data_IF_183121020654
#
_entry.id   IF_183121020654
#
_cell.length_a   1.000
_cell.length_b   1.000
_cell.length_c   1.000
_cell.angle_alpha   90.00
_cell.angle_beta   90.00
_cell.angle_gamma   90.00
#
_symmetry.space_group_name_H-M   'P 1'
#
loop_
_entity.id
_entity.type
_entity.pdbx_description
1 polymer ?
#
# COMPACT_ATOMS: atom_id res chain seq x y z
N UNK A 1 32.81 -6.60 -3.53
CA UNK A 1 31.67 -6.83 -2.63
C UNK A 1 31.64 -7.76 -1.71
N UNK A 2 31.79 -7.60 -0.59
CA UNK A 2 32.46 -8.20 0.09
C UNK A 2 31.35 -9.57 0.47
N UNK A 3 31.64 -10.43 1.54
CA UNK A 3 31.22 -12.00 1.53
C UNK A 3 29.83 -11.36 2.48
N UNK A 4 30.24 -10.36 3.54
CA UNK A 4 29.36 -9.90 4.59
C UNK A 4 28.73 -9.11 4.20
N UNK A 5 28.19 -8.61 2.80
CA UNK A 5 27.95 -7.25 2.60
C UNK A 5 26.59 -8.03 1.76
N UNK A 6 26.81 -9.49 1.29
CA UNK A 6 25.87 -10.29 0.19
C UNK A 6 24.85 -11.06 1.50
N UNK A 7 25.87 -11.49 2.59
CA UNK A 7 24.50 -12.28 3.81
C UNK A 7 23.94 -10.92 4.47
N UNK A 8 24.38 -9.95 4.42
CA UNK A 8 23.41 -8.37 4.94
C UNK A 8 22.04 -8.64 4.60
N UNK A 9 22.22 -8.36 2.60
CA UNK A 9 21.14 -8.25 2.00
C UNK A 9 20.31 -9.49 1.62
N UNK A 10 20.77 -10.72 1.84
CA UNK A 10 19.69 -11.95 1.87
C UNK A 10 18.88 -12.24 3.51
N UNK A 11 19.80 -11.64 4.41
CA UNK A 11 19.14 -11.46 5.90
C UNK A 11 17.56 -10.74 5.11
N UNK A 12 18.17 -9.51 4.97
CA UNK A 12 17.00 -8.11 4.74
C UNK A 12 16.07 -8.96 3.72
N UNK A 13 16.34 -9.42 2.71
CA UNK A 13 15.66 -9.49 1.87
C UNK A 13 14.39 -10.70 2.47
N UNK A 14 15.13 -11.66 2.95
CA UNK A 14 14.36 -12.37 3.47
C UNK A 14 13.28 -12.41 4.87
N UNK A 15 13.58 -11.06 5.73
CA UNK A 15 12.72 -10.27 6.50
C UNK A 15 11.54 -9.38 6.11
N UNK A 16 12.04 -9.30 4.72
CA UNK A 16 10.92 -8.50 3.83
C UNK A 16 9.83 -9.72 3.14
N UNK A 17 10.83 -10.58 3.18
CA UNK A 17 9.42 -11.64 2.25
C UNK A 17 8.49 -12.23 3.62
N UNK A 18 9.22 -12.32 4.47
CA UNK A 18 8.56 -12.43 6.03
C UNK A 18 6.82 -11.32 6.15
N UNK A 19 7.83 -10.53 6.00
CA UNK A 19 6.41 -9.63 6.23
C UNK A 19 6.04 -8.78 5.78
N UNK A 20 6.01 -9.79 4.09
CA UNK A 20 4.67 -9.29 3.26
C UNK A 20 3.63 -10.39 3.45
N UNK A 21 4.19 -11.31 4.00
CA UNK A 21 3.47 -12.23 3.93
C UNK A 21 2.46 -12.24 5.09
N UNK A 22 3.17 -11.70 6.07
CA UNK A 22 2.23 -11.70 7.56
C UNK A 22 1.56 -10.39 7.02
N UNK A 23 1.85 -9.09 6.47
CA UNK A 23 0.81 -8.15 5.88
C UNK A 23 -0.44 -8.62 5.02
N UNK A 24 -0.05 -9.71 4.07
CA UNK A 24 -0.55 -9.69 3.04
C UNK A 24 -2.01 -10.76 4.15
N UNK A 25 -1.40 -11.44 4.95
CA UNK A 25 -2.42 -12.50 5.32
C UNK A 25 -3.16 -11.52 6.60
N UNK A 26 -2.77 -10.62 7.26
CA UNK A 26 -3.40 -9.24 8.24
C UNK A 26 -4.53 -8.52 7.08
N UNK A 27 -4.17 -8.26 6.11
CA UNK A 27 -5.26 -7.38 5.34
C UNK A 27 -5.96 -8.25 4.82
N UNK A 28 -6.13 -9.40 4.15
CA UNK A 28 -7.16 -10.19 3.98
C UNK A 28 -8.30 -10.43 5.41
N UNK A 29 -7.28 -10.90 6.35
CA UNK A 29 -8.38 -10.96 7.61
C UNK A 29 -8.86 -9.75 8.02
N UNK A 30 -8.56 -8.49 8.24
CA UNK A 30 -9.06 -7.09 8.19
C UNK A 30 -10.45 -6.85 6.89
N UNK A 31 -9.86 -7.39 5.88
CA UNK A 31 -10.91 -7.40 4.76
C UNK A 31 -11.89 -8.22 4.75
N UNK A 32 -11.68 -9.13 5.10
CA UNK A 32 -12.80 -10.24 5.97
C UNK A 32 -13.25 -9.70 6.73
N UNK A 33 -12.92 -8.96 8.12
CA UNK A 33 -14.04 -8.96 9.03
C UNK A 33 -15.05 -6.94 8.86
N UNK A 34 -14.55 -6.39 7.84
CA UNK A 34 -15.22 -5.24 7.58
C UNK A 34 -16.11 -5.79 6.58
N UNK A 35 -15.80 -6.77 5.34
CA UNK A 35 -17.22 -6.90 5.05
C UNK A 35 -18.19 -7.61 5.92
N UNK A 36 -17.59 -8.67 6.71
CA UNK A 36 -18.56 -8.97 8.09
C UNK A 36 -19.18 -8.19 8.75
N UNK A 37 -18.37 -7.14 9.11
CA UNK A 37 -19.59 -5.89 9.61
C UNK A 37 -20.39 -5.27 9.05
N UNK A 38 -20.41 -4.68 7.73
CA UNK A 38 -21.24 -3.93 6.70
C UNK A 38 -22.24 -5.06 6.35
N UNK A 39 -22.01 -6.60 5.86
CA UNK A 39 -23.15 -7.42 6.18
C UNK A 39 -24.04 -7.07 7.62
N UNK A 40 -23.81 -7.55 8.70
CA UNK A 40 -23.91 -7.00 10.25
C UNK A 40 -24.68 -5.92 10.27
N UNK A 41 -24.71 -4.73 9.76
CA UNK A 41 -25.44 -3.44 9.85
C UNK A 41 -26.27 -3.48 8.66
N UNK A 42 -26.40 -4.22 7.76
CA UNK A 42 -27.20 -4.49 6.34
C UNK A 42 -28.30 -5.36 6.71
N UNK A 43 -28.03 -6.03 7.95
CA UNK A 43 -28.99 -7.13 8.14
C UNK A 43 -28.48 -8.32 7.64
N UNK A 44 -27.68 -8.44 7.03
CA UNK A 44 -27.15 -10.13 6.00
C UNK A 44 -26.69 -10.98 6.87
N UNK A 45 -26.53 -12.11 6.50
CA UNK A 45 -25.26 -12.54 6.92
C UNK A 45 -23.81 -12.79 6.23
N UNK A 46 -23.10 -12.06 7.06
CA UNK A 46 -21.73 -11.64 6.16
C UNK A 46 -20.76 -13.36 6.03
N UNK A 47 -19.66 -13.21 4.84
CA UNK A 47 -19.11 -13.82 4.32
C UNK A 47 -18.27 -14.51 5.41
N UNK A 48 -17.48 -15.73 5.44
CA UNK A 48 -16.67 -16.51 6.04
C UNK A 48 -15.44 -15.77 6.31
N UNK A 49 -14.90 -15.93 7.32
CA UNK A 49 -13.00 -15.12 7.60
C UNK A 49 -12.13 -16.10 5.93
N UNK A 50 -12.48 -17.46 5.93
CA UNK A 50 -11.76 -17.73 4.69
C UNK A 50 -12.15 -17.19 3.09
N UNK A 51 -13.00 -16.48 2.92
CA UNK A 51 -13.35 -16.45 1.95
C UNK A 51 -12.56 -15.70 0.65
N UNK A 52 -11.72 -14.88 1.84
CA UNK A 52 -10.66 -13.93 1.03
C UNK A 52 -9.87 -14.91 0.20
N UNK A 53 -9.12 -15.35 1.23
CA UNK A 53 -7.83 -16.90 0.70
C UNK A 53 -8.64 -17.60 -0.47
N UNK A 54 -9.79 -17.97 -0.16
CA UNK A 54 -10.52 -19.07 -1.39
C UNK A 54 -10.73 -18.17 -2.69
N UNK A 55 -11.11 -16.40 -2.41
CA UNK A 55 -11.03 -15.89 -3.67
C UNK A 55 -9.56 -15.91 -4.29
N UNK A 56 -8.43 -15.56 -3.93
CA UNK A 56 -7.11 -15.95 -4.39
C UNK A 56 -7.30 -16.66 -5.25
N UNK A 57 -6.77 -17.75 -4.25
CA UNK A 57 -6.52 -19.37 -4.73
C UNK A 57 -7.64 -19.83 -5.99
N UNK A 58 -9.11 -19.09 -5.98
CA UNK A 58 -10.23 -19.84 -7.42
C UNK A 58 -9.68 -18.80 -8.88
N UNK A 59 -8.74 -17.23 -8.02
CA UNK A 59 -8.73 -16.28 -9.29
C UNK A 59 -6.96 -16.92 -9.75
N UNK A 60 -5.96 -17.51 -9.38
CA UNK A 60 -5.01 -18.17 -9.50
C UNK A 60 -5.21 -18.88 -10.84
N UNK A 61 -6.41 -19.82 -10.46
CA UNK A 61 -6.66 -20.72 -11.90
C UNK A 61 -7.21 -20.51 -12.86
N UNK A 62 -8.27 -19.17 -12.66
CA UNK A 62 -8.89 -18.63 -13.97
C UNK A 62 -7.93 -18.21 -15.24
N UNK A 63 -8.68 -18.51 -16.25
CA UNK A 63 -8.35 -18.11 -17.25
C UNK A 63 -8.87 -16.58 -17.96
N UNK A 64 -8.10 -16.03 -18.84
CA UNK A 64 -8.95 -15.01 -19.56
C UNK A 64 -9.49 -15.36 -20.75
N UNK A 65 -10.80 -15.35 -20.85
CA UNK A 65 -11.38 -15.86 -21.83
C UNK A 65 -11.45 -14.14 -23.06
N UNK A 66 -11.05 -13.61 -22.79
CA UNK A 66 -11.00 -12.14 -24.23
C UNK A 66 -9.75 -11.51 -23.75
N UNK A 67 -8.36 -11.76 -25.13
CA UNK A 67 -7.47 -11.13 -25.31
C UNK A 67 -8.01 -9.41 -25.25
N UNK A 68 -7.40 -8.55 -24.12
CA UNK A 68 -7.23 -7.49 -24.47
C UNK A 68 -5.73 -6.95 -24.74
N UNK A 69 -5.34 -5.83 -24.75
CA UNK A 69 -4.07 -5.23 -25.21
C UNK A 69 -3.41 -5.51 -23.64
N UNK A 70 -1.57 -4.77 -23.87
CA UNK A 70 -1.09 -5.10 -22.95
C UNK A 70 -0.84 -4.26 -21.71
N UNK A 71 -1.74 -3.57 -21.54
CA UNK A 71 -2.08 -2.64 -20.43
C UNK A 71 -2.98 -3.29 -19.83
N UNK A 72 -3.60 -3.76 -20.41
CA UNK A 72 -4.63 -5.19 -19.08
C UNK A 72 -4.12 -5.96 -18.07
N UNK A 73 -2.72 -6.52 -18.64
CA UNK A 73 -1.99 -7.55 -18.26
C UNK A 73 -0.98 -6.32 -17.39
N UNK A 74 -0.38 -5.45 -17.38
CA UNK A 74 0.68 -4.75 -17.21
C UNK A 74 -0.26 -3.83 -15.93
N UNK A 75 -1.42 -3.24 -16.10
CA UNK A 75 -2.53 -2.89 -14.78
C UNK A 75 -2.38 -3.21 -13.50
N UNK A 76 -2.11 -4.72 -12.88
CA UNK A 76 -2.71 -5.43 -12.40
C UNK A 76 -1.02 -5.74 -11.38
N UNK A 77 0.02 -5.98 -12.40
CA UNK A 77 1.49 -5.81 -11.89
C UNK A 77 1.93 -4.36 -11.31
N UNK A 78 1.65 -3.37 -12.16
CA UNK A 78 2.11 -1.54 -11.38
C UNK A 78 1.31 -2.04 -10.44
N UNK A 79 -0.12 -2.34 -9.83
CA UNK A 79 -0.82 -2.03 -8.98
C UNK A 79 -0.14 -3.12 -7.94
N UNK A 80 0.54 -3.80 -8.17
CA UNK A 80 1.07 -5.37 -7.16
C UNK A 80 2.38 -4.63 -7.09
N UNK A 81 3.02 -4.14 -7.71
CA UNK A 81 4.30 -2.86 -7.73
C UNK A 81 4.25 -2.10 -6.85
N UNK A 82 3.39 -1.21 -6.90
CA UNK A 82 2.79 0.09 -5.52
C UNK A 82 2.80 -0.21 -4.66
N UNK A 83 1.92 -1.78 -4.51
CA UNK A 83 1.48 -1.99 -3.26
C UNK A 83 2.99 -2.99 -2.44
N UNK A 84 3.55 -3.68 -3.15
CA UNK A 84 4.89 -3.73 -2.55
C UNK A 84 5.93 -2.83 -2.02
N UNK A 85 6.13 -1.76 -3.28
CA UNK A 85 7.11 -0.84 -3.06
C UNK A 85 6.57 -0.01 -1.97
N UNK A 86 5.50 0.19 -1.88
CA UNK A 86 5.05 0.67 -0.39
C UNK A 86 5.45 0.16 0.74
N UNK A 87 5.27 -1.08 0.77
CA UNK A 87 5.57 -1.80 2.28
C UNK A 87 7.30 -2.16 2.00
N UNK A 88 8.06 -1.65 0.88
CA UNK A 88 9.13 -1.75 1.21
C UNK A 88 9.86 -0.77 2.05
N UNK A 89 9.50 0.25 1.91
CA UNK A 89 9.57 1.60 2.62
C UNK A 89 9.40 1.59 3.97
N UNK A 90 8.18 1.32 4.21
CA UNK A 90 7.34 1.58 5.95
C UNK A 90 8.33 0.77 6.48
N UNK A 91 8.65 0.94 7.77
CA UNK A 91 8.65 0.32 8.88
C UNK A 91 7.74 0.02 10.07
N UNK A 92 7.17 -1.47 9.41
CA UNK A 92 5.77 -1.81 10.07
C UNK A 92 5.47 -1.94 11.53
N UNK A 93 7.10 -2.45 12.15
CA UNK A 93 7.07 -2.10 13.36
C UNK A 93 8.73 -1.27 14.26
N UNK A 94 7.99 -0.56 14.62
CA UNK A 94 9.25 0.42 14.50
C UNK A 94 9.96 -0.02 15.72
N UNK A 95 11.54 0.37 15.42
CA UNK A 95 12.20 -0.17 16.84
C UNK A 95 12.91 -1.81 16.77
N UNK A 96 12.12 -2.51 15.15
CA UNK A 96 12.18 -3.77 15.23
C UNK A 96 13.39 -3.99 14.02
N UNK A 97 14.66 -4.63 14.24
CA UNK A 97 15.62 -4.81 13.14
C UNK A 97 14.60 -5.78 11.93
N UNK A 98 14.00 -6.46 12.48
CA UNK A 98 13.35 -7.31 11.37
C UNK A 98 12.26 -6.82 10.47
N UNK A 99 11.60 -6.12 11.24
CA UNK A 99 10.27 -5.19 10.53
C UNK A 99 10.44 -3.67 9.71
N UNK A 100 11.72 -3.43 9.62
CA UNK A 100 12.40 -1.89 9.45
C UNK A 100 12.47 -2.37 7.88
N UNK A 101 12.25 -3.36 7.23
CA UNK A 101 12.72 -3.14 5.35
C UNK A 101 13.53 -2.30 5.24
N UNK A 102 13.41 -1.20 4.00
CA UNK A 102 14.29 -0.46 3.36
C UNK A 102 14.46 0.53 3.56
N UNK A 103 14.13 1.06 4.79
CA UNK A 103 13.89 2.35 5.14
C UNK A 103 15.52 3.12 4.84
N UNK A 104 15.03 4.41 4.45
CA UNK A 104 16.26 5.43 3.74
C UNK A 104 15.95 6.79 4.06
N UNK A 105 16.67 7.67 4.25
CA UNK A 105 16.46 9.15 3.99
C UNK A 105 16.17 9.39 2.88
N UNK A 106 14.34 9.57 2.84
CA UNK A 106 13.65 10.41 1.95
C UNK A 106 12.37 9.11 1.55
N UNK A 107 12.95 8.18 1.95
CA UNK A 107 11.41 7.00 2.59
C UNK A 107 10.00 7.41 2.52
N UNK A 108 9.83 8.78 2.97
CA UNK A 108 8.16 9.36 2.83
C UNK A 108 8.18 9.68 1.55
N UNK A 109 8.81 9.97 0.47
CA UNK A 109 8.25 10.56 -0.90
C UNK A 109 8.23 9.71 -1.70
N UNK A 110 9.28 8.30 -1.32
CA UNK A 110 9.15 7.21 -2.14
C UNK A 110 7.73 6.36 -1.93
N UNK A 111 7.19 6.26 -0.27
CA UNK A 111 5.70 6.15 -0.22
C UNK A 111 4.84 6.23 -0.59
N UNK A 112 4.94 8.08 -0.75
CA UNK A 112 3.69 8.54 -1.35
C UNK A 112 3.51 7.71 -3.09
N UNK A 113 4.32 8.05 -3.76
CA UNK A 113 4.65 7.73 -4.92
C UNK A 113 4.37 6.38 -5.33
N UNK A 114 4.93 5.50 -4.34
CA UNK A 114 4.50 4.23 -4.65
C UNK A 114 2.72 3.76 -4.92
N UNK A 115 2.21 4.52 -3.73
CA UNK A 115 0.79 4.96 -3.11
C UNK A 115 -0.09 5.20 -4.51
N UNK A 116 0.45 5.90 -4.94
CA UNK A 116 -0.57 6.60 -6.47
C UNK A 116 -0.11 6.21 -7.80
N UNK A 117 1.06 5.42 -7.82
CA UNK A 117 1.99 4.78 -8.70
C UNK A 117 0.76 3.24 -8.86
N UNK A 118 0.59 2.76 -7.89
CA UNK A 118 -0.30 1.39 -7.58
C UNK A 118 -1.93 1.74 -8.53
N UNK A 119 -2.66 2.91 -7.58
CA UNK A 119 -3.54 3.57 -7.93
C UNK A 119 -4.24 3.78 -9.87
N UNK A 120 -2.88 4.39 -10.54
CA UNK A 120 -2.38 4.82 -12.00
C UNK A 120 -2.26 3.62 -12.97
N UNK A 121 -1.63 2.41 -12.08
CA UNK A 121 -1.73 0.92 -12.97
C UNK A 121 -3.15 0.41 -12.89
N UNK A 122 -3.90 0.84 -11.88
CA UNK A 122 -4.70 -0.09 -11.91
C UNK A 122 -6.35 0.81 -12.90
N UNK A 123 -5.76 1.94 -13.14
CA UNK A 123 -6.57 2.87 -14.27
C UNK A 123 -6.16 2.68 -15.83
N UNK A 124 -4.92 2.72 -15.84
CA UNK A 124 -4.60 2.31 -17.02
C UNK A 124 -5.03 0.52 -17.80
N UNK A 125 -5.02 -0.36 -16.40
CA UNK A 125 -5.55 -1.89 -17.27
C UNK A 125 -6.87 -1.91 -17.41
N UNK A 126 -7.38 -0.83 -16.50
CA UNK A 126 -8.87 -1.14 -17.02
C UNK A 126 -9.65 0.24 -18.01
N UNK A 127 -8.27 0.99 -18.29
CA UNK A 127 -8.67 1.58 -19.74
C UNK A 127 -8.75 0.85 -21.20
N UNK A 128 -7.97 -0.07 -20.64
CA UNK A 128 -7.74 -0.88 -22.26
C UNK A 128 -9.08 -2.12 -22.37
N UNK A 129 -10.17 -1.98 -21.52
CA UNK A 129 -11.06 -2.88 -21.08
C UNK A 129 -11.70 -2.71 -22.64
N UNK A 130 -12.11 -1.81 -23.31
CA UNK A 130 -12.65 -1.30 -24.33
C UNK A 130 -14.14 -1.19 -23.88
N UNK A 131 -14.57 -1.12 -22.87
CA UNK A 131 -16.26 -0.77 -22.07
C UNK A 131 -16.21 0.15 -22.11
N UNK A 132 -17.61 1.01 -22.78
CA UNK A 132 -18.16 2.04 -22.16
C UNK A 132 -17.83 2.65 -20.76
N UNK A 133 -18.14 2.06 -20.01
CA UNK A 133 -18.48 2.18 -18.35
C UNK A 133 -17.32 2.22 -17.75
N UNK A 134 -16.12 1.40 -18.54
CA UNK A 134 -14.84 1.58 -17.81
C UNK A 134 -14.36 2.68 -17.72
N UNK A 135 -14.42 3.65 -18.71
CA UNK A 135 -13.85 4.95 -19.14
C UNK A 135 -14.44 5.80 -17.92
N UNK A 136 -15.93 5.87 -17.98
CA UNK A 136 -16.54 6.64 -17.22
C UNK A 136 -15.86 6.15 -15.16
N UNK A 137 -15.63 5.24 -15.73
CA UNK A 137 -15.53 4.70 -14.07
C UNK A 137 -13.70 5.55 -13.95
N UNK A 138 -12.91 4.99 -14.43
CA UNK A 138 -11.37 5.67 -14.29
C UNK A 138 -11.77 6.91 -14.37
N UNK A 139 -12.18 7.59 -15.03
CA UNK A 139 -12.17 9.40 -15.30
C UNK A 139 -12.55 9.79 -14.06
N UNK A 140 -13.95 8.93 -13.37
CA UNK A 140 -14.38 9.23 -12.24
C UNK A 140 -13.00 8.80 -10.74
N UNK A 141 -12.19 8.23 -10.73
CA UNK A 141 -11.36 7.08 -10.26
C UNK A 141 -10.27 8.12 -10.12
N UNK A 142 -9.70 8.64 -11.05
CA UNK A 142 -8.46 9.50 -11.38
C UNK A 142 -9.05 10.97 -10.63
N UNK A 143 -10.28 11.64 -11.03
CA UNK A 143 -10.78 13.27 -10.58
C UNK A 143 -10.81 12.84 -9.34
N UNK A 144 -11.46 11.78 -8.88
CA UNK A 144 -11.01 11.79 -7.25
C UNK A 144 -9.83 11.28 -6.44
N UNK A 145 -9.06 10.62 -7.12
CA UNK A 145 -7.06 10.24 -6.95
C UNK A 145 -6.98 12.02 -6.96
N UNK A 146 -7.26 12.95 -7.62
CA UNK A 146 -6.23 13.61 -8.29
C UNK A 146 -6.97 14.76 -7.00
N UNK A 147 -8.76 14.69 -6.71
CA UNK A 147 -8.93 15.52 -5.53
C UNK A 147 -8.52 15.30 -4.45
N UNK A 148 -8.02 14.41 -3.66
CA UNK A 148 -7.48 13.98 -2.46
C UNK A 148 -5.56 13.92 -2.79
N UNK A 149 -5.46 14.17 -3.82
CA UNK A 149 -3.21 13.89 -3.74
C UNK A 149 -2.80 14.99 -2.98
N UNK A 150 -3.73 15.89 -3.66
CA UNK A 150 -3.39 17.42 -3.29
C UNK A 150 -2.89 18.14 -1.84
N UNK A 151 -4.37 17.80 -1.27
CA UNK A 151 -3.90 18.02 0.15
C UNK A 151 -4.15 17.09 1.24
N UNK A 152 -3.47 15.92 0.78
CA UNK A 152 -2.68 14.84 1.08
C UNK A 152 -1.33 15.56 1.09
N UNK A 153 -0.53 15.79 0.19
CA UNK A 153 0.93 16.23 -0.43
C UNK A 153 1.22 17.22 0.57
N UNK A 154 0.26 18.37 0.47
CA UNK A 154 0.23 19.76 1.79
C UNK A 154 0.73 19.15 3.05
N UNK A 155 -0.06 18.16 3.73
CA UNK A 155 -0.33 17.96 4.55
C UNK A 155 1.02 17.39 5.44
N UNK A 156 1.84 16.01 4.22
CA UNK A 156 2.87 15.67 4.43
C UNK A 156 4.08 16.92 4.54
N UNK A 157 3.95 18.04 3.63
CA UNK A 157 5.16 18.78 3.49
C UNK A 157 4.95 19.37 4.78
N UNK A 158 4.11 20.12 5.26
CA UNK A 158 3.72 21.06 6.88
C UNK A 158 4.65 19.80 7.55
N UNK A 159 4.39 18.54 7.53
CA UNK A 159 5.11 17.32 7.97
C UNK A 159 6.59 17.82 8.31
N UNK A 160 7.09 17.94 6.79
CA UNK A 160 8.46 17.67 6.49
C UNK A 160 8.96 18.83 7.23
N UNK A 161 8.25 20.10 6.87
CA UNK A 161 8.30 21.57 7.13
C UNK A 161 9.32 21.58 8.47
N UNK A 162 7.89 20.90 9.50
CA UNK A 162 7.92 20.89 10.93
C UNK A 162 9.27 20.27 11.42
N UNK A 163 9.48 18.79 10.63
CA UNK A 163 10.95 17.90 11.33
C UNK A 163 12.50 18.01 10.44
N UNK A 164 12.24 18.54 9.52
CA UNK A 164 13.46 19.05 8.70
C UNK A 164 14.06 17.71 7.85
N UNK A 165 12.81 16.69 7.78
CA UNK A 165 13.45 15.54 7.73
C UNK A 165 12.35 15.15 6.70
N UNK A 166 13.14 14.04 5.53
CA UNK A 166 12.26 13.10 5.13
C UNK A 166 11.91 11.17 5.31
N UNK A 167 12.71 11.38 6.24
CA UNK A 167 12.70 10.08 7.15
C UNK A 167 11.48 9.79 8.07
N UNK A 168 10.86 8.97 7.80
CA UNK A 168 9.60 8.13 8.83
C UNK A 168 10.24 7.85 9.81
N UNK A 169 11.34 7.16 9.92
CA UNK A 169 11.46 6.39 11.11
C UNK A 169 11.87 8.01 12.12
N UNK A 170 13.15 8.70 11.57
CA UNK A 170 13.32 10.22 12.34
C UNK A 170 11.78 11.26 12.69
N UNK A 171 10.62 11.02 12.24
CA UNK A 171 9.40 11.72 12.25
C UNK A 171 9.45 10.64 13.33
N UNK A 172 8.64 9.56 13.35
CA UNK A 172 8.42 9.10 14.38
C UNK A 172 8.89 9.08 15.92
N UNK A 173 10.62 8.66 15.52
CA UNK A 173 11.32 9.35 16.67
C UNK A 173 11.17 10.59 17.67
N UNK A 174 10.77 11.48 16.79
CA UNK A 174 10.65 13.02 17.41
C UNK A 174 9.17 13.02 17.80
N UNK A 175 8.25 12.16 17.68
CA UNK A 175 6.80 12.07 18.21
C UNK A 175 6.75 11.21 19.22
N UNK A 176 8.01 10.49 19.74
CA UNK A 176 8.21 10.06 20.85
C UNK A 176 8.07 10.54 22.07
N UNK A 177 7.64 9.92 23.52
CA UNK A 177 8.15 10.65 24.44
C UNK A 177 6.70 10.86 25.65
N UNK A 178 5.85 10.98 24.73
CA UNK A 178 3.86 11.41 24.93
C UNK A 178 3.41 11.78 24.08
N UNK A 179 1.80 11.67 24.39
CA UNK A 179 1.24 12.11 23.33
C UNK A 179 0.97 13.65 22.91
N UNK A 180 1.37 14.66 23.76
CA UNK A 180 1.71 15.63 23.85
C UNK A 180 2.66 16.57 22.97
N UNK A 181 3.82 15.07 22.19
CA UNK A 181 4.82 15.60 21.21
C UNK A 181 3.71 14.87 19.96
N UNK A 182 2.81 14.31 19.88
CA UNK A 182 2.39 14.06 18.06
C UNK A 182 2.43 15.67 17.83
N UNK A 183 2.20 15.31 16.34
CA UNK A 183 2.44 16.22 15.15
C UNK A 183 0.77 17.02 15.27
N UNK A 184 -0.14 15.75 15.89
CA UNK A 184 -1.52 16.33 15.87
C UNK A 184 -1.96 17.67 17.35
N UNK A 185 -1.07 17.65 17.92
CA UNK A 185 -0.97 18.50 19.36
C UNK A 185 -0.11 19.89 18.98
N UNK A 186 0.47 19.48 18.31
CA UNK A 186 2.11 20.62 17.84
C UNK A 186 2.14 21.48 17.16
N UNK A 187 0.90 20.58 15.83
CA UNK A 187 1.04 21.28 14.52
C UNK A 187 -0.66 22.23 14.12
N UNK A 188 -0.49 23.94 14.54
CA UNK A 188 -1.82 23.91 14.52
C UNK A 188 -1.45 25.39 13.74
#
# INVERSE_FOLDING_TARGET
MSFDSIGFWLNKAGNFSLTLLIVTVYGLLVTAFIYRLIAKVQGRIGIPYRQPFINILKNIFKRTAISHGIMFYLGPVFRLAGGVGTLAFIPVIYGSDMFSNFSMAGDLLLVIYFMFFGQLGMALGAGESGHPYSAIGIARGLSQMTAYEVPFALAVISIVIQYDTLSITEIVAAQQGGWQNWTLFTNW
#
